data_IF_690352844383
#
_entry.id   IF_690352844383
#
_cell.length_a   1.000
_cell.length_b   1.000
_cell.length_c   1.000
_cell.angle_alpha   90.00
_cell.angle_beta   90.00
_cell.angle_gamma   90.00
#
_symmetry.space_group_name_H-M   'P 1'
#
loop_
_entity.id
_entity.type
_entity.pdbx_description
1 polymer ?
#
# COMPACT_ATOMS: atom_id res chain seq x y z
N UNK A 1 -4.80 -13.03 -14.85
CA UNK A 1 -5.69 -11.90 -14.71
C UNK A 1 -5.62 -11.09 -13.15
N UNK A 2 -4.88 -9.94 -13.41
CA UNK A 2 -4.64 -9.30 -12.20
C UNK A 2 -5.57 -8.51 -11.90
N UNK A 3 -5.08 -9.25 -10.44
CA UNK A 3 -6.29 -9.19 -9.11
C UNK A 3 -5.71 -7.32 -9.07
N UNK A 4 -6.16 -6.64 -8.95
CA UNK A 4 -6.55 -5.49 -7.92
C UNK A 4 -7.35 -5.39 -7.04
N UNK A 5 -6.87 -5.46 -5.84
CA UNK A 5 -7.53 -5.35 -4.58
C UNK A 5 -7.73 -4.13 -4.19
N UNK A 6 -7.88 -2.93 -3.49
CA UNK A 6 -7.99 -1.80 -3.69
C UNK A 6 -8.36 -1.52 -2.20
N UNK A 7 -7.70 -0.94 -1.34
CA UNK A 7 -8.28 0.21 -0.70
C UNK A 7 -7.03 1.48 -0.16
N UNK A 8 -6.93 2.25 -1.03
CA UNK A 8 -6.28 3.36 -0.39
C UNK A 8 -6.64 4.47 0.69
N UNK A 9 -6.42 4.36 1.44
CA UNK A 9 -6.52 5.11 2.89
C UNK A 9 -5.94 6.05 2.58
N UNK A 10 -6.43 8.02 2.65
CA UNK A 10 -5.42 8.68 2.74
C UNK A 10 -5.27 9.43 4.09
N UNK A 11 -3.52 9.48 4.04
CA UNK A 11 -2.75 9.78 5.16
C UNK A 11 -2.25 11.03 5.04
N UNK A 12 -2.23 12.15 6.13
CA UNK A 12 -1.38 13.48 6.03
C UNK A 12 -0.08 12.95 5.60
N UNK A 13 0.30 12.24 6.35
CA UNK A 13 1.99 12.13 6.40
C UNK A 13 2.58 10.76 5.47
N UNK A 14 3.85 11.03 4.60
CA UNK A 14 4.25 10.19 4.24
C UNK A 14 4.71 9.52 5.07
N UNK A 15 5.13 9.45 6.24
CA UNK A 15 5.16 8.52 7.13
C UNK A 15 4.62 7.21 7.53
N UNK A 16 3.91 7.96 7.58
CA UNK A 16 2.05 7.07 8.11
C UNK A 16 2.19 6.05 6.58
N UNK A 17 1.94 6.60 5.91
CA UNK A 17 1.86 6.16 4.64
C UNK A 17 2.62 4.50 4.23
N UNK A 18 4.07 4.89 4.65
CA UNK A 18 5.39 4.47 4.34
C UNK A 18 5.07 3.03 5.50
N UNK A 19 4.63 3.45 6.78
CA UNK A 19 4.51 2.28 7.72
C UNK A 19 3.37 1.11 7.77
N UNK A 20 2.42 2.08 7.06
CA UNK A 20 1.14 0.89 6.12
C UNK A 20 1.64 0.13 5.29
N UNK A 21 2.42 0.72 4.26
CA UNK A 21 3.00 -0.11 2.73
C UNK A 21 4.25 -1.06 3.37
N UNK A 22 4.26 -1.16 4.64
CA UNK A 22 5.43 -2.30 5.02
C UNK A 22 4.87 -3.27 5.82
N UNK A 23 3.49 -2.58 6.90
CA UNK A 23 2.85 -4.07 7.30
C UNK A 23 2.00 -4.43 6.46
N UNK A 24 1.25 -4.12 5.18
CA UNK A 24 0.80 -4.55 4.25
C UNK A 24 1.91 -6.06 3.42
N UNK A 25 2.88 -5.34 3.28
CA UNK A 25 4.06 -6.15 2.51
C UNK A 25 4.47 -7.20 3.80
N UNK A 26 4.63 -7.00 4.54
CA UNK A 26 4.65 -7.96 6.14
C UNK A 26 3.93 -9.02 5.80
N UNK A 27 2.67 -8.74 6.24
CA UNK A 27 1.15 -9.29 6.21
C UNK A 27 1.08 -10.37 5.00
N UNK A 28 1.10 -9.44 3.87
CA UNK A 28 1.17 -10.92 2.94
C UNK A 28 2.07 -11.67 2.26
N UNK A 29 3.29 -11.39 2.73
CA UNK A 29 4.89 -12.88 2.70
C UNK A 29 4.07 -13.73 4.03
N UNK A 30 3.09 -12.92 5.12
CA UNK A 30 3.24 -13.87 5.82
C UNK A 30 1.90 -14.91 5.25
N UNK A 31 0.64 -14.35 4.97
CA UNK A 31 0.08 -14.79 3.83
C UNK A 31 0.26 -15.99 2.91
N UNK A 32 1.33 -16.11 2.35
CA UNK A 32 1.57 -16.76 1.16
C UNK A 32 1.75 -16.10 0.33
N UNK A 33 1.26 -14.89 -0.06
CA UNK A 33 1.97 -14.32 -1.54
C UNK A 33 3.12 -13.79 -1.78
N UNK A 34 3.73 -14.59 -2.41
CA UNK A 34 5.21 -14.20 -3.00
C UNK A 34 5.20 -12.96 -3.70
N UNK A 35 5.58 -11.71 -3.19
CA UNK A 35 5.89 -10.41 -3.67
C UNK A 35 4.97 -9.46 -4.41
N UNK A 36 4.32 -9.18 -2.95
CA UNK A 36 3.10 -8.09 -3.24
C UNK A 36 3.91 -6.51 -3.51
N UNK A 37 3.12 -6.07 -4.54
CA UNK A 37 3.79 -4.88 -4.64
C UNK A 37 2.93 -3.80 -3.93
N UNK A 38 3.64 -3.40 -3.45
CA UNK A 38 3.28 -1.94 -2.85
C UNK A 38 4.00 -0.59 -3.14
N UNK A 39 3.00 0.62 -3.63
CA UNK A 39 3.49 1.63 -4.39
C UNK A 39 2.54 2.87 -3.17
N UNK A 40 3.42 3.61 -3.14
CA UNK A 40 2.84 4.83 -2.38
C UNK A 40 2.88 6.34 -3.38
N UNK A 41 1.90 6.37 -3.62
CA UNK A 41 1.82 7.37 -4.25
C UNK A 41 0.80 8.81 -3.59
N UNK A 42 1.44 10.13 -3.97
CA UNK A 42 0.54 11.44 -3.62
C UNK A 42 -0.28 11.90 -4.26
N UNK A 43 -1.30 12.52 -4.17
CA UNK A 43 -2.50 13.18 -4.38
C UNK A 43 -2.23 14.56 -4.32
N UNK A 44 -3.04 14.93 -5.87
CA UNK A 44 -3.01 16.49 -6.15
C UNK A 44 -3.32 17.45 -4.96
N UNK A 45 -4.13 16.96 -3.97
CA UNK A 45 -4.13 17.28 -2.31
C UNK A 45 -3.17 17.02 -1.73
N UNK A 46 -1.98 16.86 -1.68
CA UNK A 46 -1.32 16.92 -0.73
C UNK A 46 -1.41 15.59 0.01
N UNK A 47 -2.26 14.81 0.20
CA UNK A 47 -2.41 13.51 1.05
C UNK A 47 -1.23 12.53 0.15
N UNK A 48 -1.16 11.42 0.85
CA UNK A 48 -0.64 10.09 0.69
C UNK A 48 -1.60 8.89 0.54
N UNK A 49 -1.65 8.28 -0.30
CA UNK A 49 -2.20 6.77 -0.52
C UNK A 49 -0.99 5.51 -0.81
N UNK A 50 -1.49 4.61 -0.52
CA UNK A 50 -1.15 3.24 -0.38
C UNK A 50 -1.91 2.34 -1.10
N UNK A 51 -1.05 1.71 -2.23
CA UNK A 51 -1.91 0.74 -3.47
C UNK A 51 -0.68 -0.81 -3.63
N UNK A 52 -1.44 -1.32 -3.35
CA UNK A 52 -1.20 -2.67 -3.26
C UNK A 52 -1.36 -3.92 -4.26
N UNK A 53 -0.80 -4.65 -4.94
CA UNK A 53 -1.21 -5.88 -5.88
C UNK A 53 -0.59 -7.00 -4.95
N UNK A 54 -1.70 -7.80 -5.01
CA UNK A 54 -1.86 -9.40 -4.16
C UNK A 54 -2.18 -10.15 -5.90
#
# INVERSE_FOLDING_TARGET
MGCWMYESRLYDSRSIAQYVAMCVRDDQILSGTPDPKVYIFRTKKGKYGVKYQV
#
